data_IF_948959813014
#
_entry.id   IF_948959813014
#
_cell.length_a   1.000
_cell.length_b   1.000
_cell.length_c   1.000
_cell.angle_alpha   90.00
_cell.angle_beta   90.00
_cell.angle_gamma   90.00
#
_symmetry.space_group_name_H-M   'P 1'
#
loop_
_entity.id
_entity.type
_entity.pdbx_description
1 polymer ?
#
# COMPACT_ATOMS: atom_id res chain seq x y z
N UNK A 1 15.45 43.52 13.57
CA UNK A 1 15.97 43.11 11.60
C UNK A 1 15.86 41.43 12.37
N UNK A 2 15.42 40.77 12.55
CA UNK A 2 15.52 39.51 13.55
C UNK A 2 14.67 38.26 13.53
N UNK A 3 13.97 38.42 13.03
CA UNK A 3 12.29 37.64 13.10
C UNK A 3 12.03 37.02 11.47
N UNK A 4 12.82 37.21 10.58
CA UNK A 4 12.04 36.64 9.34
C UNK A 4 12.65 35.82 8.26
N UNK A 5 13.31 35.32 9.17
CA UNK A 5 14.82 33.99 8.48
C UNK A 5 13.59 32.91 8.99
N UNK A 6 12.89 32.45 10.16
CA UNK A 6 12.67 30.98 10.01
C UNK A 6 11.30 30.24 9.66
N UNK A 7 10.76 31.27 8.98
CA UNK A 7 9.77 31.04 8.04
C UNK A 7 9.46 30.19 6.98
N UNK A 8 10.68 30.46 6.36
CA UNK A 8 10.95 29.93 4.83
C UNK A 8 11.18 28.01 4.74
N UNK A 9 11.00 27.16 6.04
CA UNK A 9 11.90 25.80 5.78
C UNK A 9 10.33 24.63 5.89
N UNK A 10 9.34 24.99 6.24
CA UNK A 10 8.12 23.59 6.59
C UNK A 10 7.37 24.08 5.45
N UNK A 11 7.51 24.04 4.36
CA UNK A 11 6.43 23.52 3.50
C UNK A 11 6.41 22.42 2.69
N UNK A 12 5.54 21.65 3.70
CA UNK A 12 5.66 20.38 3.58
C UNK A 12 5.57 19.09 1.96
N UNK A 13 6.36 18.20 1.53
CA UNK A 13 6.01 17.98 0.64
C UNK A 13 4.66 16.39 1.00
N UNK A 14 3.32 17.12 1.02
CA UNK A 14 2.69 16.36 0.78
C UNK A 14 2.32 15.36 -0.66
N UNK A 15 3.65 14.66 -0.77
CA UNK A 15 2.55 13.35 -2.00
C UNK A 15 2.10 13.30 -1.48
N UNK A 16 0.31 13.58 -2.45
CA UNK A 16 -0.69 12.80 -2.54
C UNK A 16 -0.73 11.32 -3.13
N UNK A 17 -0.70 10.43 -2.51
CA UNK A 17 -1.10 9.16 -2.21
C UNK A 17 -2.11 9.03 -3.56
N UNK A 18 -2.25 9.08 -4.57
CA UNK A 18 -3.44 8.70 -5.42
C UNK A 18 -3.77 7.41 -5.56
N UNK A 19 -4.32 7.34 -4.74
CA UNK A 19 -5.33 5.63 -4.78
C UNK A 19 -5.14 5.31 -6.62
N UNK A 20 -3.72 4.56 -6.37
CA UNK A 20 -4.25 3.58 -7.38
C UNK A 20 -5.20 2.73 -7.52
N UNK A 21 -6.65 3.08 -8.07
CA UNK A 21 -7.67 2.21 -8.31
C UNK A 21 -7.15 1.55 -9.63
N UNK A 22 -6.48 0.36 -8.94
CA UNK A 22 -6.26 -0.60 -10.17
C UNK A 22 -7.42 -0.88 -10.68
N UNK A 23 -7.94 -1.32 -12.30
CA UNK A 23 -9.24 -1.56 -12.73
C UNK A 23 -9.27 -3.02 -12.51
N UNK A 24 -10.53 -3.81 -11.21
CA UNK A 24 -10.21 -5.25 -11.14
C UNK A 24 -9.09 -5.54 -10.19
N UNK A 25 -9.57 -4.46 -9.12
CA UNK A 25 -8.36 -5.03 -7.94
C UNK A 25 -9.19 -6.31 -7.09
N UNK A 26 -9.00 -7.37 -7.65
CA UNK A 26 -9.26 -8.61 -6.57
C UNK A 26 -9.18 -8.40 -5.11
N UNK A 27 -10.38 -8.66 -4.40
CA UNK A 27 -10.42 -8.63 -2.74
C UNK A 27 -9.05 -9.25 -2.39
N UNK A 28 -7.71 -8.98 -2.17
CA UNK A 28 -7.33 -9.11 -1.40
C UNK A 28 -7.37 -9.46 0.38
N UNK A 29 -7.17 -9.96 1.17
CA UNK A 29 -6.46 -9.89 2.33
C UNK A 29 -5.56 -8.94 2.73
N UNK A 30 -5.88 -8.03 3.78
CA UNK A 30 -4.51 -7.54 4.11
C UNK A 30 -2.89 -8.10 4.96
N UNK A 31 -3.10 -9.13 4.88
CA UNK A 31 -1.82 -10.02 5.89
C UNK A 31 -1.18 -9.71 4.43
N UNK A 32 0.46 -9.60 5.26
CA UNK A 32 1.57 -10.29 4.43
C UNK A 32 2.01 -11.17 4.68
N UNK A 33 2.23 -12.49 4.02
CA UNK A 33 2.46 -13.92 4.14
C UNK A 33 3.88 -13.73 4.08
N UNK A 34 4.76 -14.63 4.46
CA UNK A 34 6.23 -14.45 3.98
C UNK A 34 6.51 -15.16 2.74
N UNK A 35 5.51 -16.34 3.33
CA UNK A 35 5.83 -17.66 2.02
C UNK A 35 4.49 -18.17 1.68
N UNK A 36 4.10 -18.06 0.59
CA UNK A 36 3.10 -18.92 0.14
C UNK A 36 2.12 -19.81 1.01
N UNK A 37 0.83 -19.12 1.03
CA UNK A 37 0.17 -19.93 2.12
C UNK A 37 -1.30 -20.20 1.34
N UNK A 38 -1.51 -21.59 1.92
CA UNK A 38 -2.93 -22.29 1.56
C UNK A 38 -4.43 -21.25 1.89
N UNK A 39 -4.84 -21.12 1.21
CA UNK A 39 -5.85 -19.95 0.66
C UNK A 39 -7.25 -20.25 1.16
N UNK A 40 -8.38 -20.55 1.72
CA UNK A 40 -9.69 -20.89 2.22
C UNK A 40 -10.14 -20.69 0.30
N UNK A 41 -11.67 -21.57 0.66
CA UNK A 41 -11.88 -21.74 -0.32
C UNK A 41 -12.55 -20.55 -0.75
N UNK A 42 -12.49 -20.60 -2.41
CA UNK A 42 -12.31 -18.88 -2.89
C UNK A 42 -11.66 -18.24 -3.12
N UNK A 43 -10.37 -18.59 -2.34
CA UNK A 43 -9.21 -17.62 -2.19
C UNK A 43 -7.96 -18.44 -2.89
N UNK A 44 -6.87 -17.31 -3.83
CA UNK A 44 -5.96 -18.02 -4.17
C UNK A 44 -4.73 -17.19 -3.55
N UNK A 45 -3.51 -17.75 -3.44
CA UNK A 45 -2.32 -17.41 -2.70
C UNK A 45 -1.46 -16.23 -4.42
N UNK A 46 -1.48 -15.01 -3.90
CA UNK A 46 -0.81 -13.84 -4.90
C UNK A 46 0.32 -13.65 -4.23
N UNK A 47 1.30 -13.56 -5.24
CA UNK A 47 2.64 -13.46 -4.44
C UNK A 47 2.82 -11.58 -5.26
N UNK A 48 2.96 -10.71 -4.50
CA UNK A 48 3.36 -9.26 -4.77
C UNK A 48 4.54 -8.81 -4.59
N UNK A 49 5.71 -10.03 -4.75
CA UNK A 49 6.73 -9.80 -5.07
C UNK A 49 7.57 -10.09 -3.37
N UNK A 50 6.88 -8.71 -2.32
CA UNK A 50 7.68 -8.33 -1.23
C UNK A 50 6.75 -9.89 -0.22
N UNK A 51 5.96 -9.96 -0.43
CA UNK A 51 4.41 -10.66 0.38
C UNK A 51 3.87 -11.30 -0.58
N UNK A 52 3.57 -12.68 0.36
CA UNK A 52 1.60 -13.57 -0.27
C UNK A 52 0.86 -13.03 -0.03
N UNK A 53 -0.63 -13.43 -0.28
CA UNK A 53 -1.73 -12.32 -0.19
C UNK A 53 -2.64 -13.34 -0.31
N UNK A 54 -3.99 -13.97 0.23
CA UNK A 54 -4.83 -14.25 -0.24
C UNK A 54 -5.87 -13.60 -1.14
N UNK A 55 -6.13 -13.78 -2.40
CA UNK A 55 -6.77 -12.80 -3.20
C UNK A 55 -8.09 -13.70 -3.34
N UNK A 56 -9.76 -12.98 -3.85
CA UNK A 56 -10.21 -13.86 -3.94
C UNK A 56 -10.54 -14.20 -5.55
N UNK A 57 -10.49 -15.55 -5.89
CA UNK A 57 -10.75 -15.95 -7.45
C UNK A 57 -11.79 -15.44 -8.11
#
# INVERSE_FOLDING_TARGET
MKSFITIITFLAAFAAATPATSPQTKACTRSCFAEATECGEGWEPVNSGACWFCCKV
#
